data_IF_272466219985
#
_entry.id   IF_272466219985
#
_cell.length_a   1.000
_cell.length_b   1.000
_cell.length_c   1.000
_cell.angle_alpha   90.00
_cell.angle_beta   90.00
_cell.angle_gamma   90.00
#
_symmetry.space_group_name_H-M   'P 1'
#
loop_
_entity.id
_entity.type
_entity.pdbx_description
1 polymer ?
#
# COMPACT_ATOMS: atom_id res chain seq x y z
N UNK A 1 27.75 -12.72 -2.61
CA UNK A 1 27.72 -11.01 -2.48
C UNK A 1 26.72 -10.67 -3.30
N UNK A 2 25.59 -11.65 -3.87
CA UNK A 2 24.11 -10.59 -4.58
C UNK A 2 23.01 -10.16 -3.18
N UNK A 3 23.10 -11.84 -2.37
CA UNK A 3 22.31 -11.49 -1.44
C UNK A 3 22.39 -10.40 -0.13
N UNK A 4 23.54 -10.92 -0.04
CA UNK A 4 24.30 -9.72 1.37
C UNK A 4 23.78 -8.02 0.61
N UNK A 5 24.15 -7.69 -0.91
CA UNK A 5 23.72 -6.35 -1.47
C UNK A 5 22.43 -6.11 -1.39
N UNK A 6 21.85 -7.00 -1.29
CA UNK A 6 20.26 -6.75 -1.73
C UNK A 6 19.47 -6.75 -0.55
N UNK A 7 20.03 -7.25 0.56
CA UNK A 7 20.18 -7.40 2.03
C UNK A 7 20.53 -5.80 2.43
N UNK A 8 21.58 -5.21 2.12
CA UNK A 8 21.73 -3.80 2.50
C UNK A 8 20.84 -2.71 1.59
N UNK A 9 20.47 -3.07 0.91
CA UNK A 9 19.54 -2.61 -0.01
C UNK A 9 18.01 -2.11 0.77
N UNK A 10 17.43 -2.95 1.24
CA UNK A 10 16.53 -3.30 1.95
C UNK A 10 16.43 -3.05 3.19
N UNK A 11 16.42 -1.40 3.71
CA UNK A 11 16.32 -0.47 4.66
C UNK A 11 15.19 -1.08 5.34
N UNK A 12 14.11 -1.11 5.10
CA UNK A 12 12.92 -1.84 5.70
C UNK A 12 13.51 -3.35 7.07
N UNK A 13 13.36 -3.76 5.73
CA UNK A 13 14.43 -5.35 6.20
C UNK A 13 15.66 -5.27 7.43
N UNK A 14 16.69 -4.48 7.15
CA UNK A 14 17.53 -3.98 8.26
C UNK A 14 17.25 -3.45 9.27
N UNK A 15 16.33 -2.58 9.12
CA UNK A 15 15.30 -1.95 10.73
C UNK A 15 14.86 -3.06 11.48
N UNK A 16 13.98 -4.01 10.59
CA UNK A 16 13.02 -4.81 11.24
C UNK A 16 13.98 -5.85 11.65
N UNK A 17 15.17 -6.52 11.32
CA UNK A 17 15.89 -7.44 11.73
C UNK A 17 16.79 -6.97 13.19
N UNK A 18 17.16 -5.72 13.21
CA UNK A 18 17.51 -5.00 14.21
C UNK A 18 17.13 -4.69 14.98
N UNK A 19 15.49 -4.61 14.79
CA UNK A 19 14.82 -5.07 15.98
C UNK A 19 14.22 -6.39 16.62
N UNK A 20 14.66 -7.09 15.47
CA UNK A 20 13.82 -8.78 15.99
C UNK A 20 15.00 -9.15 16.40
N UNK A 21 16.17 -9.32 16.33
CA UNK A 21 17.40 -10.21 16.41
C UNK A 21 17.57 -9.95 18.38
N UNK A 22 17.55 -8.44 18.86
CA UNK A 22 17.51 -8.54 20.24
C UNK A 22 16.35 -8.48 21.02
N UNK A 23 15.16 -8.38 20.49
CA UNK A 23 14.04 -8.92 21.19
C UNK A 23 14.26 -10.47 20.99
N UNK A 24 14.37 -11.73 20.46
CA UNK A 24 14.47 -12.67 20.39
C UNK A 24 15.19 -12.91 22.03
N UNK A 25 16.38 -12.01 22.23
CA UNK A 25 16.86 -11.93 23.16
C UNK A 25 16.00 -12.08 24.57
N UNK A 26 15.19 -11.01 24.51
CA UNK A 26 14.22 -10.84 25.82
C UNK A 26 13.07 -11.75 25.93
N UNK A 27 12.65 -12.58 24.77
CA UNK A 27 11.73 -13.45 24.56
C UNK A 27 11.90 -14.35 23.37
N UNK A 28 11.98 -16.00 24.08
CA UNK A 28 12.04 -16.72 22.81
C UNK A 28 10.97 -16.66 21.77
N UNK A 29 11.32 -16.56 20.54
CA UNK A 29 10.11 -17.31 19.38
C UNK A 29 9.39 -18.04 19.23
N UNK A 30 8.38 -17.80 18.98
CA UNK A 30 7.90 -19.39 19.04
C UNK A 30 7.28 -19.90 17.05
N UNK A 31 7.60 -20.78 16.78
CA UNK A 31 6.82 -21.44 15.45
C UNK A 31 5.87 -20.66 15.38
N UNK A 32 4.63 -20.28 16.82
CA UNK A 32 3.54 -20.46 16.72
C UNK A 32 3.20 -19.14 16.00
N UNK A 33 4.25 -17.98 16.29
CA UNK A 33 3.92 -16.87 16.53
C UNK A 33 3.96 -16.07 14.93
N UNK A 34 4.23 -17.05 14.35
CA UNK A 34 4.13 -16.79 12.24
C UNK A 34 2.96 -17.34 11.64
N UNK A 35 1.83 -16.21 11.10
CA UNK A 35 0.89 -17.16 10.26
C UNK A 35 1.50 -17.20 9.36
N UNK A 36 2.26 -18.30 8.65
CA UNK A 36 2.10 -19.63 7.72
C UNK A 36 1.05 -19.02 6.32
N UNK A 37 -0.24 -19.31 6.44
CA UNK A 37 -1.42 -19.06 5.62
C UNK A 37 -1.18 -17.50 5.44
N UNK A 38 -1.27 -16.44 6.05
CA UNK A 38 -0.60 -14.86 6.07
C UNK A 38 0.55 -15.05 4.67
N UNK A 39 1.77 -15.58 5.27
CA UNK A 39 2.66 -15.29 4.24
C UNK A 39 2.31 -16.01 2.81
N UNK A 40 2.27 -17.47 2.72
CA UNK A 40 2.18 -17.66 1.37
C UNK A 40 0.81 -16.94 0.93
N UNK A 41 -0.41 -16.74 0.93
CA UNK A 41 -0.83 -15.73 0.88
C UNK A 41 -0.36 -14.46 0.06
N UNK A 42 0.26 -13.50 1.10
CA UNK A 42 1.13 -12.74 0.33
C UNK A 42 2.28 -12.81 -0.62
N UNK A 43 2.80 -14.09 -0.45
CA UNK A 43 3.69 -14.85 -1.95
C UNK A 43 2.86 -14.37 -3.22
N UNK A 44 1.52 -15.42 -3.12
CA UNK A 44 1.07 -15.38 -4.25
C UNK A 44 0.46 -14.18 -4.82
N UNK A 45 0.05 -13.40 -4.10
CA UNK A 45 0.07 -12.11 -4.63
C UNK A 45 1.16 -11.04 -4.91
N UNK A 46 2.20 -11.21 -4.13
CA UNK A 46 3.14 -10.22 -4.57
C UNK A 46 3.61 -10.76 -5.87
N UNK A 47 3.62 -12.22 -6.72
CA UNK A 47 3.94 -12.69 -7.55
C UNK A 47 2.96 -12.63 -8.83
N UNK A 48 1.83 -12.90 -7.98
CA UNK A 48 0.64 -12.16 -9.12
C UNK A 48 0.65 -11.19 -9.61
N UNK A 49 1.09 -9.82 -8.64
CA UNK A 49 1.08 -8.62 -8.97
C UNK A 49 2.26 -7.94 -9.92
N UNK A 50 3.41 -8.88 -9.78
CA UNK A 50 4.51 -8.41 -10.39
C UNK A 50 3.71 -8.86 -11.94
N UNK A 51 3.72 -10.35 -11.85
CA UNK A 51 3.15 -10.55 -13.24
C UNK A 51 1.90 -9.70 -14.05
N UNK A 52 0.78 -9.00 -13.66
CA UNK A 52 0.24 -8.25 -14.00
C UNK A 52 1.51 -6.77 -14.32
N UNK A 53 1.65 -6.23 -13.58
CA UNK A 53 3.28 -5.38 -13.62
C UNK A 53 3.97 -5.01 -15.28
N UNK A 54 4.32 -6.54 -15.18
CA UNK A 54 5.24 -6.99 -16.50
C UNK A 54 4.43 -7.10 -17.66
N UNK A 55 2.95 -7.17 -17.53
CA UNK A 55 2.46 -7.13 -18.60
C UNK A 55 1.84 -5.17 -19.15
N UNK A 56 2.76 -4.72 -18.10
CA UNK A 56 2.67 -3.33 -19.02
C UNK A 56 1.00 -2.36 -18.98
N UNK A 57 -0.09 -3.11 -18.84
CA UNK A 57 -1.29 -2.75 -18.59
C UNK A 57 -1.90 -1.13 -18.00
N UNK A 58 -1.18 -1.38 -16.79
CA UNK A 58 -0.79 0.31 -15.85
C UNK A 58 -0.23 1.38 -16.70
N UNK A 59 0.57 1.26 -17.60
CA UNK A 59 1.02 2.24 -18.08
C UNK A 59 0.88 2.46 -19.60
N UNK A 60 -0.04 1.70 -20.08
CA UNK A 60 -0.82 1.71 -21.44
C UNK A 60 -1.92 2.45 -21.19
N UNK A 61 -2.60 2.50 -19.50
CA UNK A 61 -4.29 3.00 -19.11
C UNK A 61 -3.75 3.98 -18.89
N UNK A 62 -2.50 4.66 -18.41
CA UNK A 62 -2.25 5.52 -17.80
C UNK A 62 -1.47 6.57 -19.17
N UNK A 63 -0.94 6.22 -20.09
CA UNK A 63 -0.50 7.36 -21.31
C UNK A 63 -1.55 7.45 -21.96
N UNK A 64 -2.78 6.38 -22.10
CA UNK A 64 -4.13 6.81 -23.06
C UNK A 64 -4.89 7.65 -22.05
N UNK A 65 -5.04 7.93 -21.05
CA UNK A 65 -5.59 8.45 -20.23
C UNK A 65 -4.68 10.23 -20.52
N UNK A 66 -3.78 9.86 -20.02
CA UNK A 66 -2.96 11.19 -20.91
C UNK A 66 -3.05 11.71 -21.40
N UNK A 67 -3.20 11.02 -23.17
CA UNK A 67 -3.88 11.60 -24.24
C UNK A 67 -5.45 11.79 -24.29
N UNK A 68 -6.23 11.69 -23.63
CA UNK A 68 -7.74 12.01 -23.48
C UNK A 68 -7.74 13.65 -22.77
N UNK A 69 -6.73 13.69 -22.11
CA UNK A 69 -6.36 15.07 -20.86
C UNK A 69 -6.52 16.51 -22.38
N UNK A 70 -7.42 16.67 -21.55
CA UNK A 70 -7.46 18.10 -23.10
C UNK A 70 -6.66 19.51 -21.48
N UNK A 71 -6.94 19.54 -19.92
CA UNK A 71 -6.58 20.22 -19.58
C UNK A 71 -5.75 20.01 -18.38
N UNK A 72 -5.07 20.59 -17.65
CA UNK A 72 -4.44 19.90 -16.20
C UNK A 72 -4.78 19.29 -15.31
N UNK A 73 -6.22 20.08 -15.20
CA UNK A 73 -6.83 19.42 -14.30
C UNK A 73 -7.48 18.19 -14.30
N UNK A 74 -7.82 18.11 -15.97
CA UNK A 74 -8.48 16.90 -16.33
C UNK A 74 -7.36 15.89 -15.91
N UNK A 75 -6.04 16.07 -16.40
CA UNK A 75 -5.17 15.10 -16.47
C UNK A 75 -4.96 14.67 -15.13
N UNK A 76 -4.60 15.61 -14.36
CA UNK A 76 -4.82 14.92 -12.49
C UNK A 76 -5.90 14.32 -12.16
N UNK A 77 -7.09 14.72 -12.56
CA UNK A 77 -8.26 13.88 -12.24
C UNK A 77 -8.24 12.27 -12.38
N UNK A 78 -7.66 11.89 -13.62
CA UNK A 78 -7.27 10.96 -14.40
C UNK A 78 -5.95 10.13 -13.54
N UNK A 79 -5.47 10.81 -13.38
CA UNK A 79 -4.19 10.19 -12.75
C UNK A 79 -3.93 9.93 -11.47
N UNK A 80 -5.52 10.65 -10.99
CA UNK A 80 -5.78 9.91 -9.42
C UNK A 80 -6.91 9.28 -9.12
N UNK A 81 -7.76 9.19 -10.33
CA UNK A 81 -8.63 7.90 -10.29
C UNK A 81 -7.81 6.95 -10.73
N UNK A 82 -7.05 6.61 -11.89
CA UNK A 82 -5.90 5.77 -11.84
C UNK A 82 -5.20 4.86 -10.91
N UNK A 83 -4.79 5.86 -10.00
CA UNK A 83 -3.65 5.60 -8.89
C UNK A 83 -4.60 4.87 -7.48
N UNK A 84 -6.03 6.06 -7.62
CA UNK A 84 -6.91 5.13 -6.76
C UNK A 84 -7.26 3.75 -6.99
N UNK A 85 -8.04 3.31 -7.88
CA UNK A 85 -8.34 2.40 -8.25
C UNK A 85 -7.24 1.20 -8.64
N UNK A 86 -6.32 1.80 -9.28
CA UNK A 86 -5.32 0.89 -9.68
C UNK A 86 -4.21 0.12 -8.59
N UNK A 87 -4.51 0.78 -7.22
CA UNK A 87 -3.97 0.47 -5.86
C UNK A 87 -4.55 -0.77 -5.47
N UNK A 88 -6.20 -0.42 -5.82
CA UNK A 88 -6.92 -1.34 -5.23
C UNK A 88 -6.74 -3.04 -5.66
N UNK A 89 -6.15 -2.79 -6.96
CA UNK A 89 -5.61 -3.78 -7.71
C UNK A 89 -4.48 -4.35 -7.16
N UNK A 90 -3.29 -3.42 -8.05
CA UNK A 90 -2.05 -3.54 -8.07
C UNK A 90 -1.05 -2.90 -6.62
N UNK A 91 -1.43 -2.77 -5.81
CA UNK A 91 -0.93 -2.06 -4.82
C UNK A 91 -0.26 -0.79 -4.58
N UNK A 92 -0.26 0.27 -3.46
CA UNK A 92 0.57 1.63 -3.62
C UNK A 92 1.59 1.34 -4.42
N UNK A 93 2.63 0.69 -3.91
CA UNK A 93 3.64 0.60 -4.85
C UNK A 93 3.77 0.52 -5.79
N UNK A 94 3.47 -0.26 -6.06
CA UNK A 94 3.24 -0.68 -7.92
C UNK A 94 2.76 0.43 -8.44
N UNK A 95 1.97 0.60 -7.95
CA UNK A 95 1.26 2.41 -8.14
C UNK A 95 2.28 3.79 -8.60
N UNK A 96 3.12 3.60 -7.17
CA UNK A 96 3.88 4.67 -7.03
C UNK A 96 4.95 4.82 -8.07
N UNK A 97 5.37 3.53 -8.33
CA UNK A 97 6.89 3.15 -9.14
C UNK A 97 6.04 2.94 -10.54
N UNK A 98 5.13 3.52 -10.95
CA UNK A 98 4.55 3.26 -12.63
C UNK A 98 4.45 4.89 -12.61
N UNK A 99 3.69 5.08 -11.69
CA UNK A 99 2.55 6.60 -12.40
C UNK A 99 3.76 8.08 -11.82
N UNK A 100 4.52 7.69 -10.45
CA UNK A 100 5.59 8.97 -10.60
C UNK A 100 6.45 9.63 -11.56
N UNK A 101 7.15 8.29 -12.11
CA UNK A 101 8.25 8.72 -13.41
C UNK A 101 6.94 9.23 -14.39
N UNK A 102 5.91 8.68 -14.89
CA UNK A 102 5.22 8.87 -15.79
C UNK A 102 4.55 10.21 -15.47
N UNK A 103 4.24 11.13 -14.18
CA UNK A 103 4.26 12.78 -13.82
C UNK A 103 4.96 13.17 -14.17
N UNK A 104 6.61 12.76 -13.54
CA UNK A 104 7.64 13.40 -13.94
C UNK A 104 7.82 13.75 -15.24
N UNK A 105 7.81 12.94 -16.10
CA UNK A 105 8.14 12.64 -17.69
C UNK A 105 6.93 13.97 -18.30
N UNK A 106 5.68 13.47 -17.91
CA UNK A 106 4.60 14.98 -18.45
C UNK A 106 5.18 15.90 -18.19
N UNK A 107 5.49 16.18 -16.73
CA UNK A 107 6.15 18.03 -16.25
C UNK A 107 7.22 18.18 -17.08
N UNK A 108 8.32 17.71 -17.31
CA UNK A 108 9.23 18.00 -18.75
C UNK A 108 8.54 18.66 -19.75
N UNK A 109 7.29 18.28 -20.08
CA UNK A 109 7.22 18.91 -21.36
C UNK A 109 5.55 19.86 -21.31
N UNK A 110 5.50 20.35 -19.64
CA UNK A 110 3.48 20.42 -19.05
C UNK A 110 3.79 20.82 -18.34
N UNK A 111 4.53 22.12 -17.71
CA UNK A 111 4.55 22.69 -16.28
C UNK A 111 3.07 22.95 -15.63
N UNK A 112 3.58 21.93 -14.56
CA UNK A 112 2.39 21.74 -13.25
C UNK A 112 3.11 22.11 -12.15
N UNK A 113 2.12 21.89 -11.07
CA UNK A 113 2.88 21.67 -9.59
C UNK A 113 3.59 20.52 -9.29
N UNK A 114 4.21 19.93 -9.89
CA UNK A 114 4.40 18.47 -9.60
C UNK A 114 4.76 18.13 -8.10
N UNK A 115 5.34 18.91 -7.55
CA UNK A 115 5.23 18.89 -5.58
C UNK A 115 4.08 17.93 -5.18
N UNK A 116 3.46 19.09 -5.63
CA UNK A 116 1.59 18.79 -5.52
C UNK A 116 0.82 17.45 -6.18
N UNK A 117 1.58 17.40 -7.06
CA UNK A 117 0.58 16.33 -8.09
C UNK A 117 1.79 14.90 -7.02
N UNK A 118 2.11 14.64 -6.80
CA UNK A 118 3.12 13.35 -6.71
C UNK A 118 2.85 13.24 -5.24
N UNK A 119 2.32 14.75 -4.20
CA UNK A 119 1.98 14.04 -3.05
C UNK A 119 0.72 13.94 -3.13
N UNK A 120 -0.27 13.94 -4.11
CA UNK A 120 -1.95 13.91 -3.78
C UNK A 120 -1.86 12.52 -4.79
N UNK A 121 -1.36 11.80 -5.81
CA UNK A 121 -0.96 10.69 -6.04
C UNK A 121 -0.45 9.48 -5.13
N UNK A 122 0.69 9.96 -4.20
CA UNK A 122 1.10 9.13 -2.93
C UNK A 122 -0.71 8.97 -2.15
N UNK A 123 -1.37 10.20 -1.98
CA UNK A 123 -2.51 10.03 -1.14
C UNK A 123 -3.63 8.96 -2.08
N UNK A 124 -3.59 8.98 -3.52
CA UNK A 124 -4.92 8.10 -3.82
C UNK A 124 -4.24 6.97 -3.99
N UNK A 125 -2.94 6.53 -3.98
CA UNK A 125 -2.17 5.26 -3.90
C UNK A 125 -2.35 4.07 -2.59
N UNK A 126 -2.23 5.18 -1.42
CA UNK A 126 -2.39 4.78 0.01
C UNK A 126 -3.95 4.49 0.33
N UNK A 127 -4.74 5.49 0.13
CA UNK A 127 -6.25 5.31 0.31
C UNK A 127 -7.23 4.62 -0.58
N UNK A 128 -6.70 4.61 -1.77
CA UNK A 128 -7.22 3.71 -3.02
C UNK A 128 -6.60 2.09 -2.09
N UNK A 129 -5.64 2.03 -1.64
CA UNK A 129 -5.24 0.66 -1.48
C UNK A 129 -5.67 0.35 -0.25
N UNK A 130 -6.48 1.15 0.31
CA UNK A 130 -6.99 0.65 1.45
C UNK A 130 -8.29 0.00 1.41
N UNK A 131 -9.02 -0.20 -0.08
CA UNK A 131 -10.50 -0.36 -0.48
C UNK A 131 -10.48 -2.11 -0.29
N UNK A 132 -9.22 -2.61 -0.66
CA UNK A 132 -9.19 -4.19 -0.86
C UNK A 132 -8.02 -4.68 -0.36
N UNK A 133 -8.63 -6.27 0.03
CA UNK A 133 -7.64 -7.12 1.31
C UNK A 133 -6.26 -6.71 0.37
N UNK A 134 -5.98 -7.00 -0.97
CA UNK A 134 -4.60 -7.22 -1.88
C UNK A 134 -4.22 -5.59 -2.40
N UNK A 135 -4.48 -4.62 -1.92
CA UNK A 135 -4.01 -3.32 -2.38
C UNK A 135 -3.22 -3.01 -1.21
N UNK A 136 -2.91 -3.49 -0.39
CA UNK A 136 -1.45 -3.34 0.97
C UNK A 136 -1.71 -4.67 1.71
N UNK A 137 -0.35 -4.60 2.54
CA UNK A 137 -0.18 -6.11 2.97
C UNK A 137 -0.96 -5.52 4.52
N UNK A 138 -0.74 -4.34 4.86
CA UNK A 138 -2.12 -4.04 6.24
C UNK A 138 -3.22 -4.57 6.23
N UNK A 139 -3.79 -4.57 5.34
CA UNK A 139 -5.48 -4.89 4.40
C UNK A 139 -5.49 -6.24 4.73
N UNK A 140 -4.55 -7.22 3.98
CA UNK A 140 -4.52 -8.57 3.97
C UNK A 140 -3.92 -9.04 5.32
N UNK A 141 -3.36 -8.42 6.06
CA UNK A 141 -3.23 -9.21 7.46
C UNK A 141 -4.49 -8.95 7.84
N UNK A 142 -5.47 -7.91 8.28
CA UNK A 142 -6.71 -7.37 8.89
C UNK A 142 -7.43 -8.89 8.28
N UNK A 143 -7.81 -9.29 7.11
CA UNK A 143 -8.26 -9.95 6.40
C UNK A 143 -7.83 -11.13 6.87
N UNK A 144 -7.06 -11.74 7.00
CA UNK A 144 -6.78 -13.26 7.37
C UNK A 144 -6.88 -13.64 9.26
N UNK A 145 -6.37 -12.24 9.98
CA UNK A 145 -6.08 -12.60 11.40
C UNK A 145 -7.64 -12.20 11.67
N UNK A 146 -8.63 -11.32 11.21
CA UNK A 146 -10.19 -11.45 11.85
C UNK A 146 -10.95 -12.21 11.14
N UNK A 147 -10.19 -12.99 10.06
CA UNK A 147 -11.05 -13.98 9.38
C UNK A 147 -12.05 -13.21 8.53
N UNK A 148 -12.10 -12.40 8.04
CA UNK A 148 -12.98 -10.97 7.02
C UNK A 148 -13.48 -12.12 5.83
N UNK A 149 -14.88 -11.85 5.50
CA UNK A 149 -15.18 -12.56 4.19
C UNK A 149 -15.23 -10.81 3.31
N UNK A 150 -14.69 -11.08 2.13
CA UNK A 150 -14.44 -9.73 0.98
C UNK A 150 -15.60 -9.32 1.40
N UNK A 151 -16.84 -9.27 1.30
CA UNK A 151 -17.89 -8.75 1.75
C UNK A 151 -17.78 -7.56 2.87
N UNK A 152 -17.51 -8.39 3.59
CA UNK A 152 -17.20 -7.67 5.01
C UNK A 152 -16.06 -6.41 5.23
N UNK A 153 -14.84 -6.73 4.63
CA UNK A 153 -13.85 -5.88 4.29
C UNK A 153 -14.29 -4.57 3.30
N UNK A 154 -15.12 -5.04 1.79
CA UNK A 154 -15.28 -4.02 1.40
C UNK A 154 -16.68 -2.87 1.73
N UNK A 155 -17.66 -3.61 2.74
CA UNK A 155 -18.61 -2.85 3.49
C UNK A 155 -18.21 -2.18 4.68
N UNK A 156 -16.78 -2.54 5.36
CA UNK A 156 -16.00 -1.17 5.87
C UNK A 156 -15.12 -0.34 4.98
N UNK A 157 -14.92 -0.49 4.04
CA UNK A 157 -14.15 0.45 3.20
C UNK A 157 -14.99 1.40 2.90
N UNK A 158 -15.89 1.32 2.24
CA UNK A 158 -17.19 1.99 0.99
C UNK A 158 -16.86 3.46 1.76
N UNK A 159 -17.47 3.57 3.08
CA UNK A 159 -17.74 5.04 3.73
C UNK A 159 -16.09 5.51 3.57
N UNK A 160 -15.59 4.76 3.75
CA UNK A 160 -13.35 5.20 3.76
C UNK A 160 -13.49 6.33 2.15
N UNK A 161 -13.96 4.83 1.15
CA UNK A 161 -13.49 4.98 -0.16
C UNK A 161 -13.77 6.09 -0.89
N UNK A 162 -15.53 6.39 -0.60
CA UNK A 162 -15.64 7.27 -1.27
C UNK A 162 -15.77 8.63 -0.46
N UNK A 163 -15.45 9.07 0.57
CA UNK A 163 -14.71 10.32 1.28
C UNK A 163 -13.42 10.55 0.32
N UNK A 164 -12.53 9.69 0.72
CA UNK A 164 -11.23 10.01 -0.01
C UNK A 164 -11.08 10.17 -1.40
N UNK A 165 -12.31 9.27 -2.30
CA UNK A 165 -12.30 9.87 -3.57
C UNK A 165 -12.70 10.78 -3.91
N UNK A 166 -13.81 11.45 -3.33
CA UNK A 166 -14.34 12.66 -3.21
C UNK A 166 -13.31 13.76 -2.84
N UNK A 167 -12.56 13.19 -1.77
CA UNK A 167 -11.67 14.67 -1.36
C UNK A 167 -10.26 14.73 -2.62
N UNK A 168 -9.71 13.90 -2.94
CA UNK A 168 -8.94 13.76 -4.11
C UNK A 168 -9.37 14.48 -5.20
N UNK A 169 -10.49 14.11 -5.62
CA UNK A 169 -11.27 14.11 -6.60
C UNK A 169 -11.25 16.39 -6.72
N UNK A 170 -11.74 16.59 -5.67
CA UNK A 170 -11.48 18.27 -5.29
C UNK A 170 -10.29 18.97 -4.90
N UNK A 171 -9.62 17.75 -4.75
CA UNK A 171 -7.93 18.86 -4.15
C UNK A 171 -7.69 18.77 -5.84
N UNK A 172 -8.04 17.86 -6.92
CA UNK A 172 -7.93 18.06 -8.47
C UNK A 172 -7.83 19.66 -8.46
N UNK A 173 -8.92 20.33 -8.06
CA UNK A 173 -9.80 21.83 -8.17
C UNK A 173 -8.56 22.66 -8.13
N UNK A 174 -6.95 22.46 -7.14
CA UNK A 174 -6.05 23.26 -7.08
C UNK A 174 -4.99 23.85 -8.30
N UNK A 175 -5.51 22.68 -9.70
CA UNK A 175 -5.05 23.03 -11.05
C UNK A 175 -5.51 22.74 -12.13
N UNK A 176 -4.81 23.99 -12.62
CA UNK A 176 -5.50 24.75 -13.42
C UNK A 176 -5.97 24.37 -14.85
N UNK A 177 -7.24 24.87 -15.23
CA UNK A 177 -7.83 24.98 -16.51
C UNK A 177 -7.29 25.26 -18.12
N UNK A 178 -5.80 25.32 -17.79
CA UNK A 178 -5.57 25.92 -18.87
C UNK A 178 -5.22 24.67 -19.68
N UNK A 179 -5.69 24.43 -21.26
CA UNK A 179 -5.33 23.90 -22.25
C UNK A 179 -4.11 22.69 -22.11
N UNK A 180 -4.37 21.60 -22.47
CA UNK A 180 -2.97 21.36 -22.17
C UNK A 180 -3.09 20.57 -23.09
N UNK A 181 -1.14 20.55 -24.27
CA UNK A 181 -1.05 19.93 -25.32
C UNK A 181 -0.09 18.97 -24.91
N UNK A 182 -0.57 17.99 -24.63
CA UNK A 182 1.03 16.35 -24.73
C UNK A 182 0.52 15.60 -25.47
N UNK A 183 1.63 15.08 -26.29
CA UNK A 183 1.46 13.96 -26.93
C UNK A 183 2.33 12.83 -26.82
N UNK A 184 2.34 11.53 -25.92
CA UNK A 184 3.76 10.85 -25.33
C UNK A 184 4.27 10.39 -27.64
N UNK A 185 5.34 10.00 -26.66
CA UNK A 185 5.77 10.17 -28.32
C UNK A 185 6.13 8.65 -28.66
N UNK A 186 5.62 7.68 -27.57
CA UNK A 186 5.86 6.22 -28.46
C UNK A 186 4.67 6.08 -27.09
N UNK A 187 3.65 5.09 -27.32
CA UNK A 187 2.85 4.34 -26.65
C UNK A 187 2.98 2.36 -26.70
N UNK A 188 3.51 2.23 -25.09
CA UNK A 188 4.12 0.72 -25.23
C UNK A 188 2.40 -0.09 -24.89
N UNK A 189 2.13 -1.05 -25.55
CA UNK A 189 1.32 -1.93 -26.42
C UNK A 189 1.44 -2.97 -24.65
N UNK A 190 0.12 -3.15 -24.00
CA UNK A 190 0.00 -3.96 -23.00
C UNK A 190 0.03 -5.81 -23.58
N UNK A 191 0.47 -6.51 -22.85
CA UNK A 191 0.42 -8.27 -23.45
C UNK A 191 -1.20 -8.61 -23.01
N UNK A 192 -1.77 -8.00 -23.83
CA UNK A 192 -3.80 -8.29 -23.47
C UNK A 192 -4.37 -10.20 -23.49
N UNK A 193 -3.21 -10.71 -24.42
CA UNK A 193 -3.03 -11.97 -24.12
C UNK A 193 -3.18 -12.76 -22.63
N UNK A 194 -1.90 -12.13 -22.02
CA UNK A 194 -1.62 -12.42 -20.59
C UNK A 194 -2.63 -12.71 -19.70
N UNK A 195 -4.06 -11.64 -20.31
CA UNK A 195 -4.93 -11.91 -19.38
C UNK A 195 -5.83 -13.02 -19.30
N UNK A 196 -5.58 -13.56 -20.01
CA UNK A 196 -6.29 -14.92 -20.32
C UNK A 196 -5.54 -16.33 -19.41
N UNK A 197 -4.68 -15.97 -18.72
CA UNK A 197 -3.79 -16.63 -17.95
C UNK A 197 -4.09 -15.61 -16.21
N UNK A 198 -3.84 -14.58 -16.28
CA UNK A 198 -3.72 -13.85 -15.06
C UNK A 198 -5.17 -13.42 -14.54
N UNK A 199 -6.21 -13.53 -15.21
CA UNK A 199 -7.64 -13.00 -14.53
C UNK A 199 -8.36 -14.57 -14.03
N UNK A 200 -8.14 -16.10 -14.49
CA UNK A 200 -8.01 -17.18 -13.94
C UNK A 200 -7.35 -17.42 -12.44
N UNK A 201 -5.83 -17.08 -12.37
CA UNK A 201 -5.39 -17.54 -11.34
C UNK A 201 -5.61 -15.95 -10.47
N UNK A 202 -6.08 -14.67 -10.89
CA UNK A 202 -6.44 -14.04 -9.66
C UNK A 202 -8.16 -14.50 -9.12
N UNK A 203 -8.38 -15.34 -9.73
CA UNK A 203 -10.19 -15.70 -9.06
C UNK A 203 -9.52 -17.21 -8.36
N UNK A 204 -8.47 -17.64 -8.47
CA UNK A 204 -8.00 -18.92 -7.49
C UNK A 204 -7.27 -18.07 -6.57
N UNK A 205 -6.58 -17.29 -6.29
CA UNK A 205 -6.18 -16.13 -5.34
C UNK A 205 -7.08 -15.77 -4.57
N UNK A 206 -7.91 -15.27 -4.92
CA UNK A 206 -9.13 -14.79 -4.06
C UNK A 206 -9.73 -15.84 -3.60
N UNK A 207 -9.86 -16.62 -3.97
CA UNK A 207 -10.95 -17.57 -3.55
C UNK A 207 -9.89 -18.50 -2.35
N UNK A 208 -8.19 -18.59 -2.44
CA UNK A 208 -7.44 -18.92 -1.42
C UNK A 208 -7.74 -18.12 -0.23
N UNK A 209 -7.78 -16.41 -0.67
CA UNK A 209 -7.34 -15.77 0.26
C UNK A 209 -8.92 -15.67 1.17
N UNK A 210 -9.68 -16.06 0.34
CA UNK A 210 -11.30 -16.23 1.42
C UNK A 210 -11.05 -17.44 2.07
N UNK A 211 -10.29 -18.44 2.52
CA UNK A 211 -10.19 -19.37 2.72
C UNK A 211 -11.15 -20.80 2.42
N UNK A 212 -11.85 -20.51 1.32
CA UNK A 212 -12.43 -21.35 0.41
C UNK A 212 -11.42 -22.75 0.05
N UNK A 213 -10.10 -22.21 0.23
CA UNK A 213 -8.86 -23.41 -0.67
C UNK A 213 -7.90 -22.91 0.23
N UNK A 214 -7.22 -24.10 0.83
CA UNK A 214 -5.67 -23.83 1.90
C UNK A 214 -4.65 -22.68 0.48
N UNK A 215 -4.03 -21.78 1.39
CA UNK A 215 -2.75 -21.48 0.95
C UNK A 215 -2.35 -21.60 -0.15
N UNK A 216 -1.75 -22.85 -0.46
CA UNK A 216 -0.88 -23.72 -1.46
C UNK A 216 -1.37 -23.87 -2.35
N UNK A 217 -2.34 -24.12 -3.27
CA UNK A 217 -3.18 -23.97 -4.14
C UNK A 217 -2.87 -22.06 -4.76
N UNK A 218 -3.24 -21.18 -3.86
CA UNK A 218 -2.49 -19.61 -4.51
C UNK A 218 -1.01 -20.30 -4.60
N UNK A 219 -0.23 -20.31 -4.20
CA UNK A 219 1.35 -20.42 -4.87
C UNK A 219 1.45 -21.17 -5.91
N UNK A 220 0.62 -22.45 -5.89
CA UNK A 220 1.10 -23.30 -7.42
C UNK A 220 0.21 -22.67 -8.41
N UNK A 221 -0.55 -21.87 -8.20
CA UNK A 221 -1.26 -21.25 -9.44
C UNK A 221 -0.63 -20.94 -9.79
N UNK A 222 -0.47 -19.24 -9.25
CA UNK A 222 1.01 -18.15 -9.48
C UNK A 222 2.51 -18.85 -9.75
N UNK A 223 2.72 -19.95 -9.28
CA UNK A 223 4.19 -20.52 -10.01
C UNK A 223 3.71 -21.10 -11.45
N UNK A 224 2.81 -21.59 -11.84
CA UNK A 224 2.62 -21.80 -13.37
C UNK A 224 1.84 -20.97 -14.20
N UNK A 225 1.68 -19.88 -13.26
CA UNK A 225 1.46 -18.88 -14.28
C UNK A 225 2.48 -17.78 -14.11
N UNK A 226 3.43 -17.81 -13.63
CA UNK A 226 4.85 -17.46 -14.48
C UNK A 226 5.79 -18.17 -14.79
N UNK A 227 5.41 -19.44 -14.49
CA UNK A 227 6.30 -20.46 -15.85
C UNK A 227 5.86 -20.39 -16.80
N UNK A 228 4.63 -19.85 -17.55
CA UNK A 228 3.69 -20.09 -18.51
C UNK A 228 3.88 -18.34 -19.45
N UNK A 229 4.03 -17.79 -18.26
CA UNK A 229 4.22 -15.74 -19.31
C UNK A 229 5.46 -15.84 -18.84
N UNK A 230 6.25 -15.71 -18.00
CA UNK A 230 7.12 -15.04 -17.35
C UNK A 230 7.87 -15.86 -16.38
N UNK A 231 8.80 -16.56 -16.70
CA UNK A 231 9.82 -17.14 -15.25
C UNK A 231 10.75 -16.16 -14.64
N UNK A 232 11.30 -15.12 -15.42
CA UNK A 232 11.83 -14.37 -14.62
C UNK A 232 11.23 -13.53 -13.52
N UNK A 233 10.15 -12.99 -13.69
CA UNK A 233 9.40 -12.63 -12.49
C UNK A 233 9.38 -13.50 -11.02
N UNK A 234 9.74 -14.87 -11.19
CA UNK A 234 9.83 -15.76 -9.30
C UNK A 234 10.74 -14.21 -8.94
N UNK A 235 12.08 -14.12 -9.65
CA UNK A 235 13.42 -13.35 -9.13
C UNK A 235 12.87 -11.88 -9.11
N UNK A 236 11.69 -11.44 -9.27
CA UNK A 236 11.24 -10.13 -9.20
C UNK A 236 10.03 -9.81 -7.99
N UNK A 237 10.12 -11.20 -7.45
CA UNK A 237 9.07 -10.99 -5.74
C UNK A 237 9.88 -10.15 -4.80
N UNK A 238 9.37 -9.43 -4.29
CA UNK A 238 10.06 -8.88 -3.19
C UNK A 238 9.96 -9.94 -2.34
N UNK A 239 11.06 -10.24 -1.90
CA UNK A 239 11.21 -11.18 -0.69
C UNK A 239 11.80 -10.82 0.34
N UNK A 240 12.26 -9.45 0.32
CA UNK A 240 12.57 -8.46 1.37
C UNK A 240 11.44 -7.80 2.23
N UNK A 241 10.17 -7.86 1.37
CA UNK A 241 8.98 -7.74 2.01
C UNK A 241 8.22 -9.26 2.39
N UNK A 242 8.33 -9.85 2.24
CA UNK A 242 8.06 -11.48 2.86
C UNK A 242 8.83 -11.66 3.90
N UNK A 243 10.08 -11.40 3.96
CA UNK A 243 11.24 -11.84 5.29
C UNK A 243 10.66 -10.55 6.24
N UNK A 244 10.33 -9.68 5.76
CA UNK A 244 10.18 -8.34 6.67
C UNK A 244 8.59 -8.98 7.01
N UNK A 245 7.91 -9.36 6.81
CA UNK A 245 6.45 -9.43 7.64
C UNK A 245 6.92 -11.11 8.35
N UNK A 246 7.51 -11.66 7.98
CA UNK A 246 7.95 -13.00 8.68
C UNK A 246 8.91 -12.44 10.33
N UNK A 247 9.30 -11.55 10.07
CA UNK A 247 10.37 -10.65 11.58
C UNK A 247 9.18 -10.07 11.99
N UNK A 248 8.13 -9.47 11.47
CA UNK A 248 6.88 -8.74 12.47
C UNK A 248 6.15 -9.60 12.85
N UNK A 249 6.04 -10.84 12.16
CA UNK A 249 5.13 -11.86 13.18
C UNK A 249 5.82 -12.30 14.19
N UNK A 250 7.47 -12.66 14.26
CA UNK A 250 7.96 -12.94 15.38
C UNK A 250 8.32 -11.49 16.49
N UNK A 251 8.53 -10.38 16.36
CA UNK A 251 8.40 -8.98 16.77
C UNK A 251 7.18 -8.66 17.16
N UNK A 252 5.90 -9.01 16.90
CA UNK A 252 4.56 -8.85 17.37
C UNK A 252 4.32 -9.68 18.39
N UNK A 253 4.85 -11.41 18.13
CA UNK A 253 4.72 -12.39 19.07
C UNK A 253 5.09 -12.28 20.31
N UNK A 254 6.52 -11.93 20.71
CA UNK A 254 7.57 -11.31 21.55
C UNK A 254 6.69 -9.98 22.48
N UNK A 255 6.41 -9.30 21.59
CA UNK A 255 5.45 -7.80 22.11
C UNK A 255 4.61 -8.28 23.25
N UNK A 256 3.72 -8.84 22.24
CA UNK A 256 2.45 -9.00 22.88
C UNK A 256 2.62 -9.80 24.40
N UNK A 257 3.12 -10.69 24.74
CA UNK A 257 4.28 -11.25 25.80
C UNK A 257 4.72 -10.14 26.95
N UNK A 258 5.20 -9.66 26.39
CA UNK A 258 6.13 -8.47 27.53
C UNK A 258 5.17 -7.70 28.28
N UNK A 259 4.88 -8.00 29.64
CA UNK A 259 4.17 -7.32 30.99
C UNK A 259 4.04 -5.87 30.47
N UNK A 260 5.23 -4.97 30.15
CA UNK A 260 5.27 -3.71 30.30
C UNK A 260 4.33 -3.09 29.26
N UNK A 261 4.60 -3.89 28.18
CA UNK A 261 3.76 -3.27 26.87
C UNK A 261 2.26 -3.53 26.92
N UNK A 262 1.88 -5.05 27.13
CA UNK A 262 0.39 -5.53 27.89
C UNK A 262 -0.43 -4.28 28.26
N UNK A 263 0.44 -3.64 29.93
CA UNK A 263 -0.36 -2.89 30.93
C UNK A 263 -0.23 -1.51 29.81
N UNK A 264 0.23 -0.95 29.28
CA UNK A 264 0.41 0.20 28.29
C UNK A 264 -0.84 0.30 26.94
N UNK A 265 -0.72 -0.94 26.54
CA UNK A 265 -1.42 -1.11 25.50
C UNK A 265 -2.74 -1.54 25.32
N UNK A 266 -2.80 -2.52 26.43
CA UNK A 266 -4.54 -2.83 26.53
C UNK A 266 -5.79 -1.92 26.88
N UNK A 267 -5.34 -0.96 27.90
CA UNK A 267 -6.44 0.30 27.68
C UNK A 267 -6.28 0.70 26.91
N UNK A 268 -5.54 0.77 26.11
CA UNK A 268 -5.52 1.75 24.50
C UNK A 268 -6.89 0.96 23.64
N UNK A 269 -6.67 -0.37 23.82
CA UNK A 269 -7.20 -1.06 23.03
C UNK A 269 -8.43 -1.79 23.20
N UNK A 270 -8.94 -1.29 24.24
CA UNK A 270 -10.68 -1.58 25.14
C UNK A 270 -12.10 -0.75 24.06
N UNK A 271 -11.30 0.18 24.04
CA UNK A 271 -12.51 1.09 23.39
C UNK A 271 -12.13 1.44 21.95
N UNK A 272 -13.46 1.89 21.12
CA UNK A 272 -13.11 2.24 19.66
C UNK A 272 -12.92 3.19 19.30
N UNK A 273 -12.32 4.41 20.35
CA UNK A 273 -11.83 5.19 20.24
C UNK A 273 -10.08 5.48 20.21
N UNK A 274 -10.04 4.26 21.22
CA UNK A 274 -8.90 4.31 21.78
C UNK A 274 -7.75 3.42 20.58
N UNK A 275 -8.46 2.35 20.41
CA UNK A 275 -8.42 1.56 19.09
C UNK A 275 -7.94 2.35 17.94
N UNK A 276 -8.94 3.17 17.67
CA UNK A 276 -8.73 3.92 16.57
C UNK A 276 -7.23 4.98 16.23
N UNK A 277 -7.26 5.82 16.91
CA UNK A 277 -6.21 6.91 17.63
C UNK A 277 -4.78 5.95 17.70
N UNK A 278 -5.00 4.78 18.61
CA UNK A 278 -3.46 3.87 18.76
C UNK A 278 -3.29 3.16 16.85
N UNK A 279 -4.13 3.04 16.68
CA UNK A 279 -4.10 2.92 14.76
C UNK A 279 -3.12 4.13 13.96
N UNK A 280 -3.43 5.04 14.34
CA UNK A 280 -3.09 6.26 13.38
C UNK A 280 -2.10 6.38 13.87
N UNK A 281 -1.61 6.88 15.88
CA UNK A 281 -0.62 7.78 15.99
C UNK A 281 0.55 6.00 16.00
N UNK A 282 0.60 5.44 16.21
CA UNK A 282 1.27 4.13 16.25
C UNK A 282 2.01 3.72 14.63
N UNK A 283 1.41 4.31 13.89
CA UNK A 283 1.33 4.11 12.14
C UNK A 283 2.19 5.31 12.19
N UNK A 284 2.17 6.28 12.30
CA UNK A 284 3.08 7.99 12.08
C UNK A 284 4.37 7.25 12.67
N UNK A 285 4.78 6.56 13.91
CA UNK A 285 6.29 6.18 14.26
C UNK A 285 6.62 4.67 13.44
N UNK A 286 5.51 3.78 13.41
CA UNK A 286 6.27 2.31 13.38
C UNK A 286 5.65 2.13 11.53
N UNK A 287 5.40 3.01 10.63
CA UNK A 287 4.62 2.42 9.76
C UNK A 287 2.94 1.90 9.77
N UNK A 288 2.14 1.99 9.07
CA UNK A 288 0.83 1.00 9.58
C UNK A 288 0.70 -0.19 9.04
N UNK A 289 1.99 -0.89 8.57
CA UNK A 289 1.61 -2.27 8.61
C UNK A 289 2.29 -3.03 9.89
N UNK A 290 3.20 -2.59 11.13
CA UNK A 290 3.72 -3.16 12.03
C UNK A 290 2.75 -2.94 13.03
N UNK A 291 2.16 -0.99 12.99
CA UNK A 291 1.03 -0.77 13.76
C UNK A 291 0.12 -1.94 13.45
N UNK A 292 -0.65 -2.09 12.89
CA UNK A 292 -1.45 -3.58 12.53
C UNK A 292 -1.42 -4.48 13.37
N UNK A 293 -0.12 -5.20 12.86
CA UNK A 293 0.77 -6.28 13.31
C UNK A 293 0.78 -6.63 14.84
N UNK A 294 0.64 -5.41 15.40
CA UNK A 294 1.13 -5.11 16.94
C UNK A 294 -0.20 -5.01 17.39
N UNK A 295 -0.85 -4.13 17.07
CA UNK A 295 -2.17 -3.31 17.52
C UNK A 295 -3.31 -4.68 17.57
N UNK A 296 -3.39 -5.10 16.70
CA UNK A 296 -4.34 -6.64 16.44
C UNK A 296 -4.23 -7.67 17.86
N UNK A 297 -3.02 -7.96 18.18
CA UNK A 297 -2.95 -8.84 18.91
C UNK A 297 -3.66 -8.69 20.58
N UNK A 298 -3.84 -6.86 20.74
CA UNK A 298 -4.65 -6.31 22.00
C UNK A 298 -6.01 -6.06 22.15
N UNK A 299 -6.79 -6.38 20.55
CA UNK A 299 -8.30 -5.79 20.19
C UNK A 299 -9.08 -6.80 19.76
N UNK A 300 -10.47 -6.93 19.33
CA UNK A 300 -11.20 -7.88 18.57
C UNK A 300 -11.82 -6.84 18.07
N UNK A 301 -11.68 -5.01 18.14
CA UNK A 301 -12.40 -4.23 17.24
C UNK A 301 -11.96 -3.98 16.21
N UNK A 302 -12.27 -4.93 14.82
CA UNK A 302 -11.90 -4.57 13.75
C UNK A 302 -12.14 -3.69 12.76
N UNK A 303 -13.10 -2.76 12.90
CA UNK A 303 -13.64 -1.35 12.11
C UNK A 303 -12.29 -0.23 12.54
N UNK A 304 -12.64 -0.26 13.70
CA UNK A 304 -11.78 1.34 14.63
C UNK A 304 -9.94 0.79 14.33
N UNK A 305 -9.73 -0.13 14.06
CA UNK A 305 -8.53 -0.31 13.61
C UNK A 305 -8.01 -0.67 12.49
N UNK A 306 -9.10 -0.99 11.47
CA UNK A 306 -9.06 -0.74 9.83
C UNK A 306 -9.02 0.58 9.46
N UNK A 307 -9.94 1.62 9.94
CA UNK A 307 -9.52 2.67 9.40
C UNK A 307 -8.64 3.49 10.43
N UNK A 308 -8.13 3.13 11.70
CA UNK A 308 -6.69 3.87 12.30
C UNK A 308 -5.64 3.53 11.23
N UNK A 309 -5.59 2.26 10.96
CA UNK A 309 -4.23 2.20 10.43
C UNK A 309 -4.02 2.48 8.88
N UNK A 310 -4.89 2.29 8.21
CA UNK A 310 -5.31 2.88 7.09
C UNK A 310 -5.30 4.51 6.81
N UNK A 311 -6.06 5.06 7.81
CA UNK A 311 -5.53 6.29 7.62
C UNK A 311 -4.82 6.76 7.84
N UNK A 312 -4.32 6.29 8.96
CA UNK A 312 -2.93 6.80 9.19
C UNK A 312 -1.66 6.27 8.78
N UNK A 313 -1.72 5.77 8.07
CA UNK A 313 -0.90 5.65 6.26
C UNK A 313 -0.65 6.86 5.69
N UNK A 314 -1.32 7.72 6.20
CA UNK A 314 -1.13 9.21 6.04
C UNK A 314 -0.55 10.04 6.80
N UNK A 315 -0.21 11.39 6.91
CA UNK A 315 0.53 12.61 7.72
C UNK A 315 2.14 12.38 7.71
N UNK A 316 3.28 11.40 8.46
CA UNK A 316 4.59 11.54 8.58
C UNK A 316 5.04 10.61 6.78
N UNK A 317 6.43 11.35 6.84
CA UNK A 317 6.74 9.90 5.59
C UNK A 317 7.08 8.75 6.06
N UNK A 318 7.18 8.52 7.25
CA UNK A 318 7.33 7.16 8.09
C UNK A 318 6.22 6.26 8.29
N UNK A 319 4.76 6.71 7.64
CA UNK A 319 3.18 6.49 8.03
C UNK A 319 3.22 5.37 7.32
N UNK A 320 3.62 5.57 5.92
CA UNK A 320 3.62 4.22 5.08
C UNK A 320 5.22 4.00 4.29
N UNK A 321 5.50 2.94 4.21
CA UNK A 321 5.93 2.85 3.02
C UNK A 321 5.95 3.49 1.55
N UNK A 322 4.79 3.32 1.18
CA UNK A 322 4.48 4.05 -0.24
C UNK A 322 5.25 5.82 -0.24
N UNK A 323 5.00 6.40 1.20
CA UNK A 323 5.10 7.76 1.68
C UNK A 323 6.79 7.83 1.19
N UNK A 324 7.21 7.26 1.85
CA UNK A 324 9.20 7.01 1.75
C UNK A 324 9.43 6.66 0.18
N UNK A 325 8.21 5.45 -0.74
CA UNK A 325 8.85 5.22 -2.26
C UNK A 325 8.77 6.30 -2.53
N UNK A 326 7.18 6.82 -2.88
CA UNK A 326 7.24 8.17 -3.82
C UNK A 326 8.38 9.40 -3.71
N UNK A 327 8.90 9.77 -2.03
CA UNK A 327 9.57 10.59 -2.23
C UNK A 327 11.19 10.12 -2.77
N UNK A 328 12.07 8.39 -2.86
CA UNK A 328 13.10 8.34 -2.61
C UNK A 328 12.67 8.98 -5.05
N UNK A 329 11.68 8.19 -5.03
CA UNK A 329 11.32 8.42 -6.74
C UNK A 329 11.50 9.38 -7.20
N UNK A 330 10.87 10.70 -6.37
CA UNK A 330 10.63 11.67 -6.49
C UNK A 330 12.50 12.55 -6.55
N UNK A 331 13.25 12.78 -5.55
CA UNK A 331 14.51 12.38 -5.51
C UNK A 331 15.68 12.17 -6.56
N UNK A 332 15.33 10.43 -7.37
CA UNK A 332 16.15 9.59 -8.13
C UNK A 332 15.90 10.41 -9.50
N UNK A 333 14.67 10.59 -9.83
CA UNK A 333 14.03 11.39 -11.02
C UNK A 333 13.68 12.39 -10.98
N UNK A 334 13.59 12.97 -10.39
CA UNK A 334 13.63 14.75 -10.80
C UNK A 334 14.62 15.36 -10.91
N UNK A 335 14.78 16.09 -12.15
CA UNK A 335 16.13 16.70 -12.55
C UNK A 335 17.03 17.66 -11.57
N UNK A 336 15.86 18.19 -11.09
CA UNK A 336 16.48 19.17 -9.30
C UNK A 336 15.74 19.12 -8.64
N UNK A 337 15.98 18.22 -7.78
CA UNK A 337 14.87 17.69 -6.75
C UNK A 337 14.96 18.76 -5.45
N UNK A 338 14.32 19.43 -4.90
CA UNK A 338 13.94 20.71 -4.06
C UNK A 338 13.24 19.58 -2.98
N UNK A 339 14.35 18.74 -1.92
CA UNK A 339 13.81 18.06 -0.81
C UNK A 339 13.03 18.50 -0.06
N UNK A 340 13.08 19.82 0.37
CA UNK A 340 12.85 20.37 2.00
C UNK A 340 11.68 21.29 1.38
N UNK A 341 11.14 21.66 0.78
CA UNK A 341 10.43 21.85 -0.45
C UNK A 341 8.74 21.05 -0.47
N UNK A 342 9.58 19.75 -1.10
CA UNK A 342 8.92 18.32 -0.93
C UNK A 342 8.19 18.04 0.03
N UNK A 343 9.11 18.26 1.08
CA UNK A 343 8.49 17.45 2.72
C UNK A 343 7.91 17.82 3.05
N UNK A 344 7.93 19.39 3.05
CA UNK A 344 6.91 20.58 3.81
C UNK A 344 5.10 20.41 2.94
N UNK A 345 5.69 20.57 1.83
CA UNK A 345 4.20 20.24 0.71
C UNK A 345 3.17 18.92 1.47
N UNK A 346 4.30 18.23 1.39
CA UNK A 346 3.85 16.72 1.22
C UNK A 346 3.52 16.13 2.74
N UNK A 347 4.29 16.55 3.46
CA UNK A 347 3.48 16.71 4.84
C UNK A 347 2.46 17.72 5.27
N UNK A 348 1.96 18.70 4.95
CA UNK A 348 1.01 19.92 4.81
C UNK A 348 -0.67 18.82 4.58
N UNK A 349 0.12 18.73 2.80
CA UNK A 349 -1.32 18.21 2.36
C UNK A 349 -1.87 16.73 3.51
N UNK A 350 -0.87 15.95 3.86
CA UNK A 350 -1.03 14.43 4.23
C UNK A 350 -1.50 14.72 5.59
N UNK A 351 -1.09 15.71 6.53
CA UNK A 351 -1.58 15.80 7.67
C UNK A 351 -2.99 16.62 7.88
N UNK A 352 -3.14 17.33 6.70
CA UNK A 352 -4.55 18.15 6.64
C UNK A 352 -5.82 17.10 6.03
N UNK A 353 -5.55 16.35 4.87
CA UNK A 353 -6.26 15.05 4.91
C UNK A 353 -6.10 14.08 5.69
N UNK A 354 -5.18 13.75 6.70
CA UNK A 354 -4.99 12.62 7.77
C UNK A 354 -6.47 13.55 8.30
N UNK A 355 -6.62 14.72 9.16
CA UNK A 355 -7.12 15.15 10.22
C UNK A 355 -8.78 15.15 9.41
N UNK A 356 -9.17 15.66 8.43
CA UNK A 356 -10.10 15.45 7.61
C UNK A 356 -11.10 14.10 8.03
N UNK A 357 -9.97 13.20 7.68
CA UNK A 357 -10.13 11.47 7.75
C UNK A 357 -10.87 11.35 8.99
N UNK A 358 -9.78 11.94 9.66
CA UNK A 358 -9.88 11.39 11.29
C UNK A 358 -11.37 11.69 11.49
N UNK A 359 -11.82 12.87 11.31
CA UNK A 359 -13.31 13.96 11.19
C UNK A 359 -14.30 13.08 10.81
N UNK A 360 -14.28 12.74 9.50
CA UNK A 360 -15.00 12.45 9.13
C UNK A 360 -15.32 10.17 10.19
N UNK A 361 -14.24 9.46 9.91
CA UNK A 361 -14.48 8.42 10.32
C UNK A 361 -14.47 8.76 11.94
N UNK A 362 -14.31 9.35 12.45
CA UNK A 362 -15.15 9.41 14.20
C UNK A 362 -16.80 9.69 14.21
N UNK A 363 -17.19 10.25 13.29
CA UNK A 363 -18.92 10.18 12.86
C UNK A 363 -19.41 8.82 12.65
N UNK A 364 -18.25 7.76 12.19
CA UNK A 364 -18.93 6.33 12.05
C UNK A 364 -18.63 5.66 12.80
N UNK A 365 -17.07 5.78 13.75
CA UNK A 365 -16.85 5.29 15.11
C UNK A 365 -17.92 5.36 15.81
N UNK A 366 -18.93 6.49 16.39
CA UNK A 366 -19.88 7.17 17.08
C UNK A 366 -20.92 6.64 16.73
N UNK A 367 -21.55 5.82 16.04
CA UNK A 367 -22.71 5.17 15.84
C UNK A 367 -22.69 3.56 16.40
#
# INVERSE_FOLDING_TARGET
MRLINYLKQDKILLVTLGITLPLMLVGPPHLADVNWPVLLNLFSLLLLLKLFESGQFIHYLAQRLVMRSRTQRQLMRWLMTLSFFGAMILTNDVVILTCVPLILKINKKVTFNLLLAISLLCVAANLGSSVTPFGNPQNLYLFNHYQLSLQQLLLMAWPLALASGGLLWLSCCCFSKAPLHYQPHQIQLPCWQWLWVLVPVAIIVLVVVNNFLAPIWGVIAVILAALILNRQQLYQVDYGLLATFFCFFIVTGILSRLPFLVEILTPLTQTKSGVFLSGILVSQVLSNVPAVMLLAQFTSQVMPLYLGVNIGGLGTLLASLANLLAFKQYLKLAPHPQAGRFLKLFSVINVVLLAVLIIFSSLFLLK
#
